data_IF_534421985188
#
_entry.id   IF_534421985188
#
_cell.length_a   1.000
_cell.length_b   1.000
_cell.length_c   1.000
_cell.angle_alpha   90.00
_cell.angle_beta   90.00
_cell.angle_gamma   90.00
#
_symmetry.space_group_name_H-M   'P 1'
#
loop_
_entity.id
_entity.type
_entity.pdbx_description
1 polymer ?
#
# COMPACT_ATOMS: atom_id res chain seq x y z
N UNK A 1 12.97 -9.32 -14.77
CA UNK A 1 14.07 -9.32 -13.05
C UNK A 1 14.08 -7.71 -13.59
N UNK A 2 14.29 -7.21 -13.93
CA UNK A 2 14.63 -5.49 -13.83
C UNK A 2 13.17 -4.86 -14.17
N UNK A 3 12.12 -5.48 -14.92
CA UNK A 3 10.95 -4.91 -14.57
C UNK A 3 10.31 -4.88 -12.54
N UNK A 4 10.51 -6.26 -12.33
CA UNK A 4 10.43 -6.40 -11.10
C UNK A 4 10.98 -5.47 -9.72
N UNK A 5 12.23 -5.53 -9.73
CA UNK A 5 13.10 -4.37 -9.33
C UNK A 5 12.78 -2.88 -9.39
N UNK A 6 12.17 -2.63 -10.71
CA UNK A 6 11.76 -1.01 -10.19
C UNK A 6 10.60 -0.71 -10.29
N UNK A 7 9.63 -2.19 -10.04
CA UNK A 7 8.53 -2.27 -9.50
C UNK A 7 8.39 -1.60 -7.80
N UNK A 8 9.46 -2.67 -7.11
CA UNK A 8 9.89 -2.79 -5.69
C UNK A 8 10.46 -1.12 -5.15
N UNK A 9 11.46 -0.54 -6.18
CA UNK A 9 12.24 0.43 -5.92
C UNK A 9 11.04 1.66 -6.64
N UNK A 10 10.14 1.17 -6.64
CA UNK A 10 9.12 2.58 -6.80
C UNK A 10 7.81 2.51 -5.66
N UNK A 11 7.72 1.10 -5.09
CA UNK A 11 6.96 1.27 -3.94
C UNK A 11 7.83 1.61 -2.81
N UNK A 12 8.91 1.26 -2.65
CA UNK A 12 9.55 1.52 -1.84
C UNK A 12 10.29 2.97 -1.53
N UNK A 13 10.50 4.03 -2.76
CA UNK A 13 10.09 5.57 -2.66
C UNK A 13 9.03 5.89 -2.07
N UNK A 14 7.79 5.38 -2.47
CA UNK A 14 6.66 5.66 -2.52
C UNK A 14 5.99 6.13 -0.77
N UNK A 15 6.72 4.77 -0.09
CA UNK A 15 6.82 4.21 1.45
C UNK A 15 7.53 5.47 2.03
N UNK A 16 8.76 5.68 1.59
CA UNK A 16 9.33 6.99 2.35
C UNK A 16 9.04 8.35 2.20
N UNK A 17 8.21 8.57 0.97
CA UNK A 17 8.01 9.56 0.88
C UNK A 17 6.38 9.92 1.97
N UNK A 18 6.01 8.82 2.22
CA UNK A 18 4.45 8.66 2.70
C UNK A 18 4.96 8.66 4.31
N UNK A 19 6.07 8.31 5.01
CA UNK A 19 6.76 8.12 5.80
C UNK A 19 7.03 9.66 6.43
N UNK A 20 7.40 10.27 5.84
CA UNK A 20 7.94 12.00 5.87
C UNK A 20 6.74 12.01 6.13
N UNK A 21 5.72 12.50 4.91
CA UNK A 21 4.50 12.96 4.94
C UNK A 21 3.23 12.80 6.32
N UNK A 22 3.85 11.51 6.36
CA UNK A 22 3.28 11.30 7.81
C UNK A 22 3.66 12.21 8.92
N UNK A 23 5.12 12.50 8.99
CA UNK A 23 5.26 13.07 10.12
C UNK A 23 4.59 14.59 10.16
N UNK A 24 4.47 15.37 9.00
CA UNK A 24 4.22 16.80 8.96
C UNK A 24 2.63 16.59 9.65
N UNK A 25 1.72 15.42 8.74
CA UNK A 25 0.44 15.14 9.23
C UNK A 25 -0.03 14.81 11.07
N UNK A 26 1.15 14.16 11.50
CA UNK A 26 0.93 14.19 12.43
C UNK A 26 1.43 15.16 13.71
N UNK A 27 2.15 15.93 13.47
CA UNK A 27 2.73 17.12 14.20
C UNK A 27 1.21 18.57 14.13
N UNK A 28 0.87 18.07 12.89
CA UNK A 28 -0.34 19.21 12.46
C UNK A 28 -1.02 18.84 12.96
N UNK A 29 -1.75 17.65 13.56
CA UNK A 29 -3.15 17.39 13.88
C UNK A 29 -2.89 17.29 15.79
N UNK A 30 -1.90 16.62 16.22
CA UNK A 30 -1.49 16.66 17.41
C UNK A 30 -1.84 18.00 18.09
N UNK A 31 -1.21 19.77 17.33
CA UNK A 31 -1.16 20.78 17.59
C UNK A 31 -2.48 21.16 17.63
N UNK A 32 -3.18 20.75 16.60
CA UNK A 32 -4.95 21.28 16.71
C UNK A 32 -5.57 19.99 17.53
N UNK A 33 -5.82 19.25 17.90
CA UNK A 33 -5.53 18.40 19.10
C UNK A 33 -5.30 19.47 20.71
N UNK A 34 -4.19 19.76 20.75
CA UNK A 34 -3.39 20.30 21.95
C UNK A 34 -3.97 21.37 22.11
N UNK A 35 -4.69 22.13 21.39
CA UNK A 35 -5.07 23.33 21.30
C UNK A 35 -6.57 23.58 21.99
N UNK A 36 -7.54 22.44 20.60
CA UNK A 36 -8.78 22.22 21.79
C UNK A 36 -8.68 21.55 22.84
N UNK A 37 -7.58 20.97 23.43
CA UNK A 37 -7.38 20.60 24.84
C UNK A 37 -6.92 21.57 25.94
N UNK A 38 -6.89 22.57 25.69
CA UNK A 38 -6.47 23.39 26.61
C UNK A 38 -7.34 24.81 26.24
N UNK A 39 -8.12 24.98 24.61
CA UNK A 39 -8.60 25.94 25.04
C UNK A 39 -10.48 25.07 24.53
N UNK A 40 -11.29 24.29 25.10
CA UNK A 40 -11.89 23.44 24.69
C UNK A 40 -13.18 24.16 24.13
N UNK A 41 -13.61 25.35 24.25
CA UNK A 41 -14.91 26.47 24.13
C UNK A 41 -13.86 26.65 22.54
N UNK A 42 -13.04 27.23 22.68
CA UNK A 42 -12.76 27.30 21.11
C UNK A 42 -12.11 26.62 20.08
N UNK A 43 -11.82 25.40 20.38
CA UNK A 43 -11.69 24.20 19.22
C UNK A 43 -11.98 24.33 18.01
N UNK A 44 -11.24 24.10 16.67
CA UNK A 44 -11.39 23.73 15.76
C UNK A 44 -12.02 22.44 15.55
N UNK A 45 -13.84 21.78 16.34
CA UNK A 45 -13.99 20.88 16.33
C UNK A 45 -14.59 20.31 14.31
N UNK A 46 -14.82 21.55 13.86
CA UNK A 46 -14.98 20.94 12.33
C UNK A 46 -13.65 20.43 11.28
N UNK A 47 -12.40 20.51 11.73
CA UNK A 47 -11.52 20.08 11.51
C UNK A 47 -11.31 18.78 12.23
N UNK A 48 -11.68 18.93 13.45
CA UNK A 48 -11.48 16.88 13.97
C UNK A 48 -12.30 16.29 14.01
N UNK A 49 -13.55 16.87 13.83
CA UNK A 49 -14.39 15.56 13.15
C UNK A 49 -14.81 14.93 12.56
N UNK A 50 -13.50 16.25 10.99
CA UNK A 50 -13.34 15.71 10.29
C UNK A 50 -12.52 14.59 9.97
N UNK A 51 -11.11 14.20 11.07
CA UNK A 51 -10.17 13.69 10.41
C UNK A 51 -10.39 12.22 10.61
N UNK A 52 -11.55 11.59 11.05
CA UNK A 52 -11.89 10.34 11.57
C UNK A 52 -12.08 9.60 10.24
N UNK A 53 -13.51 10.64 9.75
CA UNK A 53 -14.14 9.93 8.64
C UNK A 53 -13.52 9.65 7.58
N UNK A 54 -12.26 10.59 7.21
CA UNK A 54 -11.22 10.81 6.17
C UNK A 54 -10.27 9.60 6.12
N UNK A 55 -9.75 9.05 7.51
CA UNK A 55 -9.03 8.20 7.53
C UNK A 55 -10.12 6.55 6.89
N UNK A 56 -10.99 6.47 7.35
CA UNK A 56 -12.06 5.45 7.21
C UNK A 56 -12.00 5.39 5.28
N UNK A 57 -12.20 6.68 5.01
CA UNK A 57 -12.45 7.14 3.98
C UNK A 57 -11.72 6.77 2.31
N UNK A 58 -10.12 7.09 3.25
CA UNK A 58 -8.63 6.35 2.66
C UNK A 58 -8.57 5.16 2.89
N UNK A 59 -9.03 4.15 3.91
CA UNK A 59 -8.66 2.68 4.43
C UNK A 59 -9.35 1.90 3.13
N UNK A 60 -11.01 2.40 3.61
CA UNK A 60 -11.96 1.90 2.54
C UNK A 60 -11.59 2.22 1.03
N UNK A 61 -10.91 2.87 0.55
CA UNK A 61 -10.74 3.05 -1.09
C UNK A 61 -9.19 2.23 -1.15
N UNK A 62 -8.39 2.07 -0.31
CA UNK A 62 -6.83 1.37 -0.23
C UNK A 62 -7.57 -0.08 0.27
N UNK A 63 -8.53 -0.61 0.68
CA UNK A 63 -9.12 -2.07 0.79
C UNK A 63 -10.11 -2.39 -0.71
N UNK A 64 -10.70 -1.70 -1.07
CA UNK A 64 -11.70 -1.80 -2.40
C UNK A 64 -11.05 -1.86 -3.60
N UNK A 65 -9.46 -1.13 -3.56
CA UNK A 65 -8.80 -1.17 -4.84
C UNK A 65 -7.45 -2.76 -4.59
N UNK A 66 -7.79 -2.97 -3.37
CA UNK A 66 -6.78 -4.49 -2.70
C UNK A 66 -7.89 -5.73 -3.35
N UNK A 67 -8.65 -5.69 -3.27
CA UNK A 67 -9.43 -6.78 -3.26
C UNK A 67 -9.18 -7.76 -4.74
N UNK A 68 -9.57 -6.76 -5.57
CA UNK A 68 -9.37 -7.71 -6.91
C UNK A 68 -7.73 -8.48 -6.97
N UNK A 69 -7.09 -7.36 -6.89
CA UNK A 69 -5.27 -7.89 -6.68
C UNK A 69 -5.19 -9.12 -5.70
N UNK A 70 -5.40 -9.06 -4.44
CA UNK A 70 -5.49 -10.34 -3.72
C UNK A 70 -5.75 -11.32 -4.07
N UNK A 71 -7.09 -11.30 -5.02
CA UNK A 71 -7.50 -12.70 -5.59
C UNK A 71 -6.75 -12.80 -6.53
N UNK A 72 -6.31 -12.15 -7.77
CA UNK A 72 -5.56 -12.36 -8.64
C UNK A 72 -4.43 -12.98 -8.25
N UNK A 73 -3.57 -12.57 -6.91
CA UNK A 73 -2.17 -12.99 -6.45
C UNK A 73 -2.55 -14.45 -6.01
N UNK A 74 -4.01 -14.22 -5.36
CA UNK A 74 -3.76 -15.98 -4.82
C UNK A 74 -4.22 -17.06 -5.67
N UNK A 75 -5.05 -16.51 -6.81
CA UNK A 75 -5.39 -17.63 -7.78
C UNK A 75 -4.08 -18.21 -8.38
N UNK A 76 -3.04 -17.23 -8.75
CA UNK A 76 -1.60 -17.77 -9.46
C UNK A 76 -0.82 -18.17 -8.24
N UNK A 77 -0.74 -17.98 -7.22
CA UNK A 77 0.01 -18.72 -5.91
C UNK A 77 -0.72 -20.30 -5.76
N UNK A 78 -2.16 -20.70 -6.07
CA UNK A 78 -2.67 -21.88 -6.15
C UNK A 78 -2.52 -22.67 -7.31
N UNK A 79 -2.36 -21.99 -8.37
CA UNK A 79 -1.89 -22.61 -9.93
C UNK A 79 -0.28 -22.89 -9.36
N UNK A 80 0.47 -21.99 -8.71
CA UNK A 80 1.95 -22.55 -8.73
C UNK A 80 1.72 -23.49 -7.63
N UNK A 81 1.28 -23.80 -6.40
CA UNK A 81 1.29 -24.78 -5.74
C UNK A 81 1.22 -26.12 -6.44
N UNK A 82 -0.15 -25.96 -7.44
CA UNK A 82 -0.87 -27.04 -8.00
C UNK A 82 0.71 -27.87 -9.35
N UNK A 83 0.79 -26.70 -9.71
CA UNK A 83 2.21 -27.04 -10.64
C UNK A 83 3.30 -27.79 -9.44
N UNK A 84 3.60 -27.85 -8.44
CA UNK A 84 4.50 -27.84 -7.44
C UNK A 84 4.56 -29.28 -7.13
N UNK A 85 2.82 -29.44 -6.95
CA UNK A 85 2.30 -30.61 -6.76
C UNK A 85 2.27 -31.84 -7.68
N UNK A 86 2.31 -31.25 -8.85
CA UNK A 86 2.02 -32.10 -9.86
C UNK A 86 3.08 -32.32 -10.39
N UNK A 87 4.73 -31.67 -9.84
CA UNK A 87 6.25 -32.33 -10.01
C UNK A 87 6.80 -33.40 -9.13
N UNK A 88 6.07 -33.15 -7.65
CA UNK A 88 5.71 -34.04 -6.74
C UNK A 88 5.29 -35.60 -6.78
N UNK A 89 4.26 -35.52 -7.15
CA UNK A 89 3.73 -36.70 -7.81
C UNK A 89 4.35 -37.57 -8.83
N UNK A 90 5.00 -37.10 -9.96
CA UNK A 90 5.70 -37.56 -10.38
C UNK A 90 6.82 -38.42 -10.22
N UNK A 91 7.29 -38.32 -8.32
CA UNK A 91 7.98 -39.28 -8.06
C UNK A 91 9.61 -39.39 -8.27
N UNK A 92 9.33 -37.82 -9.65
CA UNK A 92 11.05 -37.65 -9.95
C UNK A 92 11.53 -36.48 -9.89
N UNK A 93 12.69 -36.21 -9.71
CA UNK A 93 13.38 -34.62 -9.57
C UNK A 93 12.76 -33.76 -10.63
N UNK A 94 12.56 -32.10 -10.18
CA UNK A 94 12.25 -31.85 -11.24
C UNK A 94 12.94 -31.02 -12.31
N UNK A 95 12.53 -31.18 -13.59
CA UNK A 95 13.88 -30.66 -14.62
C UNK A 95 14.27 -29.47 -14.58
N UNK A 96 14.92 -28.60 -15.35
CA UNK A 96 15.19 -27.68 -15.61
C UNK A 96 14.42 -26.64 -16.53
N UNK A 97 13.48 -27.59 -17.34
CA UNK A 97 12.48 -26.68 -17.89
C UNK A 97 11.43 -26.33 -16.86
N UNK A 98 10.96 -26.93 -16.00
CA UNK A 98 10.26 -27.07 -14.85
C UNK A 98 10.20 -26.14 -14.01
N UNK A 99 11.56 -25.85 -13.46
CA UNK A 99 12.48 -24.96 -12.87
C UNK A 99 12.13 -23.75 -13.13
N UNK A 100 12.61 -23.31 -14.26
CA UNK A 100 12.57 -22.51 -15.41
C UNK A 100 10.84 -21.72 -15.24
N UNK A 101 10.41 -23.03 -15.81
CA UNK A 101 8.58 -22.13 -15.78
C UNK A 101 8.30 -21.66 -14.56
N UNK A 102 8.61 -22.53 -13.40
CA UNK A 102 8.43 -21.96 -11.79
C UNK A 102 8.93 -20.66 -11.58
N UNK A 103 10.05 -20.33 -12.24
CA UNK A 103 10.97 -19.05 -11.74
C UNK A 103 10.19 -18.23 -12.56
N UNK A 104 9.98 -18.16 -13.94
CA UNK A 104 8.98 -17.28 -14.68
C UNK A 104 7.70 -16.86 -13.80
N UNK A 105 6.99 -17.69 -13.56
CA UNK A 105 5.80 -17.87 -12.98
C UNK A 105 5.79 -17.06 -11.54
N UNK A 106 6.67 -17.48 -10.45
CA UNK A 106 7.24 -16.33 -9.44
C UNK A 106 7.83 -14.98 -9.57
N UNK A 107 8.95 -14.70 -10.84
CA UNK A 107 8.73 -13.62 -11.29
C UNK A 107 7.64 -12.83 -11.51
N UNK A 108 6.57 -13.15 -11.65
CA UNK A 108 5.21 -12.60 -12.40
C UNK A 108 4.35 -12.31 -10.97
N UNK A 109 4.61 -13.16 -10.02
CA UNK A 109 3.46 -12.86 -9.09
C UNK A 109 4.31 -11.49 -8.31
N UNK A 110 5.51 -11.96 -8.27
CA UNK A 110 6.02 -10.94 -7.22
C UNK A 110 6.19 -9.26 -8.21
N UNK A 111 6.20 -9.26 -8.92
CA UNK A 111 5.81 -8.06 -10.05
C UNK A 111 3.96 -7.57 -9.75
N UNK A 112 3.52 -8.45 -9.74
CA UNK A 112 1.44 -8.60 -9.50
C UNK A 112 1.43 -7.96 -8.25
N UNK A 113 2.46 -8.83 -7.32
CA UNK A 113 2.06 -8.52 -6.25
C UNK A 113 2.91 -7.09 -5.42
N UNK A 114 3.86 -7.18 -6.04
CA UNK A 114 4.60 -5.24 -5.92
C UNK A 114 3.99 -3.88 -6.04
N UNK A 115 2.87 -4.35 -7.43
CA UNK A 115 2.03 -3.35 -8.01
C UNK A 115 0.40 -3.36 -7.50
N UNK A 116 0.30 -4.36 -6.59
CA UNK A 116 -0.90 -4.36 -5.88
C UNK A 116 -0.89 -3.73 -4.53
N UNK A 117 0.62 -3.76 -4.10
CA UNK A 117 0.48 -3.49 -2.70
C UNK A 117 0.71 -1.38 -3.19
N UNK A 118 1.66 -1.08 -3.94
CA UNK A 118 1.38 -0.15 -4.80
C UNK A 118 0.31 0.87 -4.80
N UNK A 119 -1.00 0.18 -5.50
CA UNK A 119 -1.82 0.43 -5.71
C UNK A 119 -2.78 0.56 -4.07
N UNK A 120 -3.15 -0.06 -3.70
CA UNK A 120 -3.42 -0.33 -2.78
C UNK A 120 -3.20 1.21 -1.70
N UNK A 121 -1.58 1.06 -1.64
CA UNK A 121 -1.25 2.18 -0.87
C UNK A 121 -1.03 3.51 -1.39
N UNK A 122 -1.92 3.41 -2.74
CA UNK A 122 -1.96 5.12 -3.45
C UNK A 122 -3.10 5.75 -2.70
N UNK A 123 -4.43 5.71 -2.30
CA UNK A 123 -5.32 6.40 -1.78
C UNK A 123 -4.43 7.16 -0.49
N UNK A 124 -4.22 6.43 0.37
CA UNK A 124 -3.63 6.94 1.84
C UNK A 124 -2.45 7.60 1.39
N UNK A 125 -1.13 7.71 0.47
CA UNK A 125 -0.19 8.82 -0.36
C UNK A 125 -0.78 9.58 -0.98
N UNK A 126 -1.73 9.54 -1.76
CA UNK A 126 -2.30 10.46 -1.96
C UNK A 126 -2.76 11.78 -0.47
N UNK A 127 -3.41 10.71 0.19
CA UNK A 127 -4.59 11.58 1.28
C UNK A 127 -3.30 12.28 1.98
N UNK A 128 -2.53 11.77 2.58
CA UNK A 128 -1.12 12.49 3.00
C UNK A 128 -0.49 13.55 2.51
N UNK A 129 -0.24 13.77 1.32
CA UNK A 129 0.35 14.44 0.46
C UNK A 129 -0.73 15.81 0.47
N UNK A 130 -1.84 15.57 0.28
CA UNK A 130 -3.09 16.80 -0.05
C UNK A 130 -3.10 17.29 1.48
N UNK A 131 -2.70 17.01 2.54
CA UNK A 131 -2.84 17.40 3.75
C UNK A 131 -1.70 17.91 4.26
N UNK A 132 -0.61 17.67 3.83
CA UNK A 132 1.32 18.45 3.88
C UNK A 132 0.70 19.74 2.74
N UNK A 133 -0.19 19.49 1.80
CA UNK A 133 -0.16 21.08 0.86
C UNK A 133 -0.61 21.54 1.11
N UNK A 134 -1.87 21.54 1.79
CA UNK A 134 -3.35 22.31 2.42
C UNK A 134 -2.41 22.86 3.42
N UNK A 135 -1.70 22.30 4.52
CA UNK A 135 -1.45 23.29 5.47
C UNK A 135 -0.18 24.37 4.77
N UNK A 136 0.75 24.13 4.09
CA UNK A 136 1.84 24.65 3.04
C UNK A 136 1.23 26.22 2.84
N UNK A 137 0.14 25.77 2.26
CA UNK A 137 -0.94 26.80 1.79
C UNK A 137 -1.56 27.57 3.00
N UNK A 138 -1.58 27.15 4.09
CA UNK A 138 -2.57 28.08 5.28
C UNK A 138 -1.05 29.00 6.09
N UNK A 139 0.05 28.42 5.78
CA UNK A 139 0.81 29.31 6.07
C UNK A 139 1.20 30.37 5.51
N UNK A 140 1.02 30.28 3.97
CA UNK A 140 1.48 31.63 3.23
C UNK A 140 0.39 32.66 3.37
#
# INVERSE_FOLDING_TARGET
MWRSGQAMADAGMKMAQMADASRTVIETRSQAMLAASRDPLNGDYAELSRMVPEKVAAFARAGASAVDDLQAVQAQAIANWQMMMGIALKGRAATPAEVGTMTSRTATIIERSAKAAGRALAPVHRNARRLTRAKARKKV
#
